data_IF_459952390397
#
_entry.id   IF_459952390397
#
_cell.length_a   1.000
_cell.length_b   1.000
_cell.length_c   1.000
_cell.angle_alpha   90.00
_cell.angle_beta   90.00
_cell.angle_gamma   90.00
#
_symmetry.space_group_name_H-M   'P 1'
#
loop_
_entity.id
_entity.type
_entity.pdbx_description
1 polymer ?
#
# COMPACT_ATOMS: atom_id res chain seq x y z
N UNK A 1 -36.21 -5.87 5.85
CA UNK A 1 -37.18 -4.65 4.59
C UNK A 1 -36.70 -3.15 4.75
N UNK A 2 -37.03 -2.61 5.69
CA UNK A 2 -36.78 -1.24 6.51
C UNK A 2 -35.15 -0.80 5.73
N UNK A 3 -34.36 -1.74 6.52
CA UNK A 3 -32.84 -1.82 6.51
C UNK A 3 -32.23 -1.52 5.18
N UNK A 4 -32.82 -1.79 4.29
CA UNK A 4 -32.55 -1.29 2.91
C UNK A 4 -32.62 -0.62 2.28
N UNK A 5 -33.79 0.57 2.78
CA UNK A 5 -34.15 2.08 2.46
C UNK A 5 -34.65 1.74 1.11
N UNK A 6 -35.46 0.81 0.76
CA UNK A 6 -36.29 1.06 -0.75
C UNK A 6 -37.69 0.64 -0.23
N UNK A 7 -38.85 0.90 -0.35
CA UNK A 7 -40.46 1.43 -0.16
C UNK A 7 -40.50 2.11 1.30
N UNK A 8 -39.55 2.88 2.03
CA UNK A 8 -39.86 2.92 3.22
C UNK A 8 -40.63 4.27 3.20
N UNK A 9 -40.79 4.78 2.05
CA UNK A 9 -41.36 6.03 2.18
C UNK A 9 -43.02 5.82 2.38
N UNK A 10 -43.26 5.29 1.49
CA UNK A 10 -45.13 4.90 1.39
C UNK A 10 -45.61 4.30 2.98
N UNK A 11 -45.05 3.84 3.68
CA UNK A 11 -45.33 2.71 5.16
C UNK A 11 -44.90 4.39 6.04
N UNK A 12 -43.58 4.78 5.65
CA UNK A 12 -43.40 5.96 6.84
C UNK A 12 -44.80 7.52 6.42
N UNK A 13 -45.14 7.60 5.55
CA UNK A 13 -46.29 8.55 5.01
C UNK A 13 -47.58 7.73 5.57
N UNK A 14 -47.89 6.69 5.05
CA UNK A 14 -48.71 6.15 5.69
C UNK A 14 -48.98 5.72 7.53
N UNK A 15 -47.63 5.74 8.33
CA UNK A 15 -47.94 5.88 9.73
C UNK A 15 -47.65 7.15 10.32
N UNK A 16 -47.32 8.39 9.59
CA UNK A 16 -47.32 9.86 9.50
C UNK A 16 -48.73 10.09 9.64
N UNK A 17 -49.87 9.93 8.79
CA UNK A 17 -51.02 10.52 8.20
C UNK A 17 -51.62 9.43 9.00
N UNK A 18 -51.76 8.32 10.02
CA UNK A 18 -52.40 7.45 10.98
C UNK A 18 -53.05 8.20 12.08
N UNK A 19 -54.16 7.89 12.42
CA UNK A 19 -55.02 8.78 13.00
C UNK A 19 -55.42 7.46 14.34
N UNK A 20 -56.48 6.85 14.07
CA UNK A 20 -57.31 6.06 15.10
C UNK A 20 -57.60 4.60 14.62
N UNK A 21 -58.02 3.60 14.96
CA UNK A 21 -58.44 2.21 14.19
C UNK A 21 -60.22 3.14 13.32
N UNK A 22 -60.21 2.84 12.46
CA UNK A 22 -61.66 3.46 11.51
C UNK A 22 -62.06 4.84 11.10
N UNK A 23 -60.86 4.84 11.28
CA UNK A 23 -60.72 6.64 11.12
C UNK A 23 -59.71 7.04 9.72
N UNK A 24 -60.21 7.74 8.84
CA UNK A 24 -59.34 8.16 7.14
C UNK A 24 -58.24 8.78 7.82
N UNK A 25 -57.24 8.20 6.87
CA UNK A 25 -56.04 8.84 7.19
C UNK A 25 -55.84 10.28 6.92
N UNK A 26 -55.29 11.54 8.12
CA UNK A 26 -55.04 12.78 7.37
C UNK A 26 -53.78 12.98 7.51
N UNK A 27 -53.55 13.99 6.51
CA UNK A 27 -52.04 14.59 6.45
C UNK A 27 -51.23 15.06 7.59
N UNK A 28 -50.64 14.35 8.23
CA UNK A 28 -49.49 14.68 9.43
C UNK A 28 -50.20 14.79 10.51
N UNK A 29 -51.06 13.97 11.08
CA UNK A 29 -51.89 13.88 11.94
C UNK A 29 -51.30 13.55 12.98
N UNK A 30 -50.19 12.67 12.88
CA UNK A 30 -49.32 11.70 13.91
C UNK A 30 -47.61 12.03 13.75
N UNK A 31 -46.90 13.24 13.60
CA UNK A 31 -46.15 13.44 12.98
C UNK A 31 -44.79 12.91 14.11
N UNK A 32 -45.17 12.53 15.15
CA UNK A 32 -44.20 12.28 16.16
C UNK A 32 -43.89 10.69 15.89
N UNK A 33 -44.42 9.87 14.71
CA UNK A 33 -43.81 8.63 14.47
C UNK A 33 -42.65 8.85 13.19
N UNK A 34 -42.33 9.96 12.90
CA UNK A 34 -41.02 10.08 12.46
C UNK A 34 -40.02 10.04 13.35
N UNK A 35 -39.68 10.37 14.23
CA UNK A 35 -38.86 10.01 15.45
C UNK A 35 -38.98 8.52 15.95
N UNK A 36 -39.99 7.64 15.42
CA UNK A 36 -39.77 6.20 15.63
C UNK A 36 -38.95 5.27 14.34
N UNK A 37 -38.82 5.94 13.13
CA UNK A 37 -38.24 5.94 12.27
C UNK A 37 -36.98 5.92 12.63
N UNK A 38 -36.59 7.31 12.64
CA UNK A 38 -35.24 8.04 12.62
C UNK A 38 -34.15 6.93 13.69
N UNK A 39 -35.22 6.46 15.33
CA UNK A 39 -34.77 5.50 16.08
C UNK A 39 -34.47 3.97 15.44
N UNK A 40 -35.22 3.89 14.72
CA UNK A 40 -35.18 2.41 14.30
C UNK A 40 -33.77 2.28 13.01
N UNK A 41 -33.70 3.92 12.45
CA UNK A 41 -32.73 3.34 11.34
C UNK A 41 -31.19 3.61 12.26
N UNK A 42 -31.53 4.36 12.82
CA UNK A 42 -30.22 4.25 13.83
C UNK A 42 -29.89 3.42 14.94
N UNK A 43 -30.43 2.97 15.16
CA UNK A 43 -30.46 1.47 16.40
C UNK A 43 -30.37 0.07 15.80
N UNK A 44 -31.50 0.22 14.42
CA UNK A 44 -31.22 -1.34 14.16
C UNK A 44 -30.43 -1.08 12.88
N UNK A 45 -30.43 -0.12 11.95
CA UNK A 45 -29.07 -0.32 10.39
C UNK A 45 -27.86 -0.42 11.43
N UNK A 46 -27.27 0.92 11.80
CA UNK A 46 -25.73 1.03 12.37
C UNK A 46 -25.57 -0.34 13.25
N UNK A 47 -26.64 -0.85 13.81
CA UNK A 47 -25.71 -2.18 15.06
C UNK A 47 -26.02 -3.05 14.83
N UNK A 48 -26.89 -3.33 13.36
CA UNK A 48 -27.08 -4.99 12.75
C UNK A 48 -25.86 -4.78 11.62
N UNK A 49 -25.59 -3.72 10.96
CA UNK A 49 -24.33 -4.04 10.15
C UNK A 49 -22.99 -3.50 10.68
N UNK A 50 -22.89 -2.95 11.48
CA UNK A 50 -21.62 -2.90 12.28
C UNK A 50 -21.23 -4.27 12.67
N UNK A 51 -22.04 -4.88 13.43
CA UNK A 51 -22.07 -6.00 14.18
C UNK A 51 -21.71 -7.14 12.85
N UNK A 52 -22.32 -7.45 11.97
CA UNK A 52 -22.22 -8.49 11.07
C UNK A 52 -21.18 -8.45 9.98
N UNK A 53 -20.75 -6.88 10.04
CA UNK A 53 -19.62 -6.62 9.02
C UNK A 53 -18.17 -6.88 10.34
N UNK A 54 -18.47 -6.39 11.49
CA UNK A 54 -17.38 -6.94 12.11
C UNK A 54 -17.24 -8.62 12.19
N UNK A 55 -18.14 -9.60 12.40
CA UNK A 55 -18.48 -10.67 12.53
C UNK A 55 -17.92 -11.29 11.38
N UNK A 56 -17.98 -10.71 10.19
CA UNK A 56 -17.67 -11.13 8.84
C UNK A 56 -16.51 -11.13 8.85
N UNK A 57 -15.48 -9.91 9.35
CA UNK A 57 -14.11 -9.18 8.84
C UNK A 57 -13.39 -10.51 10.01
N UNK A 58 -13.43 -10.62 10.95
CA UNK A 58 -13.48 -11.57 11.98
C UNK A 58 -12.91 -13.11 11.50
N UNK A 59 -14.04 -13.54 10.80
CA UNK A 59 -14.22 -14.67 10.15
C UNK A 59 -13.54 -14.76 8.94
N UNK A 60 -13.69 -14.06 7.68
CA UNK A 60 -12.55 -13.79 6.42
C UNK A 60 -10.93 -13.56 7.13
N UNK A 61 -10.90 -13.50 7.55
CA UNK A 61 -9.41 -13.16 8.71
C UNK A 61 -9.19 -14.35 8.97
N UNK A 62 -9.91 -14.92 9.82
CA UNK A 62 -9.90 -16.65 9.86
C UNK A 62 -9.46 -17.24 9.00
N UNK A 63 -10.08 -17.34 7.77
CA UNK A 63 -10.18 -17.93 6.66
C UNK A 63 -9.20 -17.76 5.66
N UNK A 64 -8.29 -16.45 5.65
CA UNK A 64 -7.42 -16.08 4.98
C UNK A 64 -6.35 -16.23 5.11
N UNK A 65 -6.14 -17.16 6.34
CA UNK A 65 -4.83 -18.18 7.37
C UNK A 65 -4.27 -19.10 6.80
N UNK A 66 -5.49 -19.70 5.95
CA UNK A 66 -6.06 -21.00 5.62
C UNK A 66 -5.64 -21.54 4.45
N UNK A 67 -5.86 -20.33 3.33
CA UNK A 67 -5.52 -20.51 2.09
C UNK A 67 -4.78 -19.68 1.49
N UNK A 68 -3.38 -20.03 1.18
CA UNK A 68 -2.18 -19.54 0.42
C UNK A 68 -2.52 -21.14 -0.56
N UNK A 69 -2.92 -21.45 -1.76
CA UNK A 69 -2.59 -21.83 -2.75
C UNK A 69 -3.32 -21.46 -4.29
N UNK A 70 -2.86 -21.34 -5.51
CA UNK A 70 -3.16 -21.47 -6.77
C UNK A 70 -4.62 -20.17 -6.89
N UNK A 71 -4.38 -19.59 -8.06
CA UNK A 71 -4.89 -19.07 -9.32
C UNK A 71 -3.99 -17.69 -9.77
N UNK A 72 -3.28 -17.82 -10.81
CA UNK A 72 -2.47 -17.05 -11.55
C UNK A 72 -1.80 -18.13 -12.72
N UNK A 73 -3.17 -18.37 -13.92
CA UNK A 73 -3.37 -18.49 -15.22
C UNK A 73 -4.33 -18.62 -16.07
N UNK A 74 -5.49 -17.21 -15.97
CA UNK A 74 -6.47 -17.18 -16.97
C UNK A 74 -6.91 -15.70 -16.96
N UNK A 75 -6.15 -15.08 -17.04
CA UNK A 75 -6.59 -13.81 -17.92
C UNK A 75 -5.70 -12.95 -18.67
N UNK A 76 -5.42 -13.50 -19.73
CA UNK A 76 -4.91 -13.04 -21.11
C UNK A 76 -5.65 -13.54 -22.52
N UNK A 77 -6.74 -14.55 -22.49
CA UNK A 77 -7.56 -14.82 -23.36
C UNK A 77 -9.06 -14.69 -23.40
N UNK A 78 -9.84 -13.70 -24.53
CA UNK A 78 -10.90 -13.68 -24.51
C UNK A 78 -11.90 -12.27 -24.20
N UNK A 79 -11.49 -11.49 -25.37
CA UNK A 79 -12.22 -10.29 -26.24
C UNK A 79 -11.66 -10.46 -27.56
N UNK A 80 -12.67 -10.87 -28.62
CA UNK A 80 -13.51 -9.76 -29.50
C UNK A 80 -14.43 -9.82 -29.87
N UNK A 81 -15.81 -9.46 -30.04
CA UNK A 81 -17.04 -9.74 -30.75
C UNK A 81 -17.27 -8.26 -31.44
N UNK A 82 -18.05 -8.55 -32.78
CA UNK A 82 -17.90 -7.28 -34.35
C UNK A 82 -18.34 -6.11 -33.36
N UNK A 83 -19.03 -5.93 -32.38
CA UNK A 83 -19.89 -4.93 -32.38
C UNK A 83 -18.76 -3.71 -31.94
N UNK A 84 -17.39 -3.85 -31.27
CA UNK A 84 -16.45 -3.26 -30.94
C UNK A 84 -16.05 -2.08 -31.54
N UNK A 85 -15.80 -2.44 -33.55
CA UNK A 85 -15.92 -0.99 -34.04
C UNK A 85 -16.10 0.12 -33.78
N UNK A 86 -17.06 0.29 -33.57
CA UNK A 86 -17.70 1.57 -32.32
C UNK A 86 -17.21 2.38 -31.63
N UNK A 87 -16.61 1.51 -30.85
CA UNK A 87 -15.89 1.43 -29.26
C UNK A 87 -14.43 2.03 -29.73
N UNK A 88 -13.54 1.59 -30.67
CA UNK A 88 -12.04 1.89 -30.93
C UNK A 88 -11.93 3.53 -31.41
N UNK A 89 -13.07 4.65 -31.27
CA UNK A 89 -13.15 5.85 -30.95
C UNK A 89 -12.94 6.10 -29.97
N UNK A 90 -13.23 5.73 -29.03
CA UNK A 90 -12.99 5.69 -27.54
C UNK A 90 -11.68 5.44 -26.77
N UNK A 91 -10.62 4.96 -27.62
CA UNK A 91 -9.08 4.43 -27.33
C UNK A 91 -8.76 5.71 -27.38
N UNK A 92 -9.04 6.81 -27.89
CA UNK A 92 -8.52 8.63 -27.73
C UNK A 92 -8.65 8.73 -26.73
N UNK A 93 -9.57 8.16 -25.69
CA UNK A 93 -9.76 8.60 -24.39
C UNK A 93 -8.35 8.03 -23.40
N UNK A 94 -8.35 6.89 -23.91
CA UNK A 94 -6.61 6.38 -23.28
C UNK A 94 -5.71 7.12 -23.37
N UNK A 95 -5.59 8.67 -24.23
CA UNK A 95 -4.80 9.45 -23.75
C UNK A 95 -4.44 9.56 -22.50
N UNK A 96 -5.43 10.25 -20.93
CA UNK A 96 -5.88 10.57 -20.16
C UNK A 96 -5.00 9.55 -19.72
N UNK A 97 -4.89 7.93 -19.87
CA UNK A 97 -4.09 7.32 -18.92
C UNK A 97 -2.70 7.58 -19.01
N UNK A 98 -1.93 7.84 -19.72
CA UNK A 98 -0.66 8.21 -19.83
C UNK A 98 -0.59 9.55 -18.80
N UNK A 99 -1.79 10.07 -17.88
CA UNK A 99 -1.60 10.81 -16.94
C UNK A 99 -1.00 10.05 -15.73
N UNK A 100 -1.66 8.27 -15.82
CA UNK A 100 -1.55 7.63 -14.74
C UNK A 100 -0.01 7.06 -14.30
N UNK A 101 0.83 7.29 -15.65
CA UNK A 101 2.32 7.13 -15.75
C UNK A 101 3.11 8.07 -14.62
N UNK A 102 2.52 9.43 -14.17
CA UNK A 102 2.83 10.42 -13.58
C UNK A 102 2.29 10.28 -12.12
N UNK A 103 1.52 9.40 -12.01
CA UNK A 103 0.73 9.58 -10.67
C UNK A 103 1.16 8.28 -9.48
N UNK A 104 2.40 8.32 -9.02
CA UNK A 104 2.58 6.86 -8.36
C UNK A 104 1.37 6.67 -7.43
N UNK A 105 0.82 7.15 -6.61
CA UNK A 105 -0.25 7.03 -5.77
C UNK A 105 -1.73 6.10 -6.56
N UNK A 106 -2.00 6.74 -7.55
CA UNK A 106 -2.69 5.69 -8.25
C UNK A 106 -2.58 4.40 -9.18
N UNK A 107 -1.39 4.54 -9.40
CA UNK A 107 -0.59 3.43 -10.08
C UNK A 107 -0.81 2.26 -8.97
N UNK A 108 -0.11 2.85 -7.73
CA UNK A 108 -0.23 1.69 -6.62
C UNK A 108 -1.95 0.78 -6.41
N UNK A 109 -2.88 2.12 -6.68
CA UNK A 109 -4.08 2.00 -6.03
C UNK A 109 -4.61 0.60 -7.27
N UNK A 110 -4.28 1.59 -8.39
CA UNK A 110 -5.48 0.39 -9.68
C UNK A 110 -4.22 -0.92 -9.76
N UNK A 111 -2.71 -0.87 -9.29
CA UNK A 111 -2.34 -2.59 -9.38
C UNK A 111 -2.80 -3.07 -8.21
N UNK A 112 -3.01 -2.78 -6.98
CA UNK A 112 -3.36 -3.17 -5.91
C UNK A 112 -5.29 -3.96 -6.50
N UNK A 113 -5.82 -2.92 -6.74
CA UNK A 113 -7.29 -3.36 -7.58
C UNK A 113 -7.04 -4.54 -8.84
N UNK A 114 -6.14 -4.40 -9.36
CA UNK A 114 -5.90 -5.22 -10.55
C UNK A 114 -5.52 -6.62 -9.95
N UNK A 115 -5.16 -6.57 -9.03
CA UNK A 115 -4.28 -8.28 -7.85
C UNK A 115 -5.61 -8.84 -7.30
N UNK A 116 -6.70 -8.03 -7.33
CA UNK A 116 -7.80 -8.27 -6.45
C UNK A 116 -8.60 -8.60 -7.49
N UNK A 117 -8.64 -8.62 -8.68
CA UNK A 117 -9.73 -9.22 -9.92
C UNK A 117 -9.65 -10.40 -10.04
N UNK A 118 -8.65 -11.17 -9.77
CA UNK A 118 -8.97 -13.11 -9.57
C UNK A 118 -9.46 -13.58 -8.66
N UNK A 119 -9.90 -12.88 -7.32
CA UNK A 119 -10.53 -13.24 -6.30
C UNK A 119 -12.01 -12.69 -6.42
N UNK A 120 -11.97 -11.69 -7.19
CA UNK A 120 -13.29 -10.76 -7.32
C UNK A 120 -13.91 -11.71 -8.62
N UNK A 121 -13.12 -12.13 -10.03
CA UNK A 121 -14.35 -13.17 -10.90
C UNK A 121 -15.07 -14.37 -10.30
N UNK A 122 -14.11 -15.26 -8.73
CA UNK A 122 -14.37 -16.04 -8.29
C UNK A 122 -16.14 -15.98 -7.59
N UNK A 123 -16.02 -14.99 -7.18
CA UNK A 123 -17.10 -14.50 -6.66
C UNK A 123 -17.81 -14.04 -6.97
N UNK A 124 -18.45 -12.86 -8.00
CA UNK A 124 -18.64 -13.08 -9.47
C UNK A 124 -19.40 -13.87 -10.53
N UNK A 125 -18.66 -15.03 -10.53
CA UNK A 125 -19.23 -16.30 -10.51
C UNK A 125 -20.01 -16.93 -9.58
N UNK A 126 -19.60 -17.12 -9.10
CA UNK A 126 -20.83 -17.65 -7.54
C UNK A 126 -22.20 -16.25 -7.84
N UNK A 127 -22.04 -15.14 -7.81
CA UNK A 127 -23.24 -14.13 -7.68
C UNK A 127 -24.24 -14.58 -9.03
N UNK A 128 -23.45 -14.88 -10.03
CA UNK A 128 -23.58 -15.12 -10.96
C UNK A 128 -24.65 -16.23 -11.42
N UNK A 129 -24.14 -17.17 -10.66
CA UNK A 129 -24.50 -18.57 -10.66
C UNK A 129 -25.97 -18.70 -9.63
N UNK A 130 -26.01 -18.04 -8.80
CA UNK A 130 -27.19 -17.21 -7.94
C UNK A 130 -28.29 -16.51 -9.04
N UNK A 131 -27.56 -16.10 -9.35
CA UNK A 131 -29.18 -15.12 -10.68
C UNK A 131 -29.40 -15.82 -11.43
N UNK A 132 -28.14 -16.76 -12.13
CA UNK A 132 -28.56 -18.02 -12.80
C UNK A 132 -30.37 -19.34 -12.38
N UNK A 133 -29.52 -19.33 -11.63
CA UNK A 133 -30.47 -19.93 -10.34
C UNK A 133 -32.35 -19.42 -10.31
N UNK A 134 -31.93 -18.30 -9.39
CA UNK A 134 -33.08 -17.29 -9.31
C UNK A 134 -34.08 -16.51 -10.70
N UNK A 135 -33.28 -16.23 -11.93
CA UNK A 135 -33.73 -15.97 -13.10
C UNK A 135 -34.74 -17.39 -13.84
N UNK A 136 -34.66 -18.96 -13.50
CA UNK A 136 -35.21 -19.91 -13.99
C UNK A 136 -36.16 -19.96 -12.92
N UNK A 137 -36.15 -19.60 -11.75
CA UNK A 137 -37.39 -20.08 -10.73
C UNK A 137 -38.40 -18.80 -10.70
N UNK A 138 -37.78 -17.52 -11.22
CA UNK A 138 -38.46 -16.25 -11.65
C UNK A 138 -39.42 -16.27 -12.93
N UNK A 139 -38.51 -16.54 -13.38
CA UNK A 139 -39.63 -16.94 -14.91
C UNK A 139 -40.68 -17.96 -14.79
N UNK A 140 -40.35 -19.25 -14.24
CA UNK A 140 -41.82 -20.53 -14.04
C UNK A 140 -42.45 -19.69 -13.04
N UNK A 141 -42.38 -18.98 -12.44
CA UNK A 141 -43.62 -18.87 -11.29
C UNK A 141 -43.73 -16.90 -11.80
N UNK A 142 -43.12 -16.05 -12.21
CA UNK A 142 -43.61 -14.94 -12.32
C UNK A 142 -43.81 -14.41 -13.74
N UNK A 143 -43.49 -15.16 -14.34
CA UNK A 143 -43.72 -14.66 -16.06
C UNK A 143 -45.08 -13.77 -16.57
N UNK A 144 -46.59 -14.76 -15.88
CA UNK A 144 -47.40 -13.78 -15.73
C UNK A 144 -48.46 -12.84 -14.88
N UNK A 145 -47.67 -12.44 -14.31
CA UNK A 145 -47.96 -11.77 -13.48
C UNK A 145 -48.03 -10.26 -13.99
N UNK A 146 -48.92 -9.84 -13.72
CA UNK A 146 -50.13 -8.37 -14.10
C UNK A 146 -48.85 -7.56 -14.26
N UNK A 147 -48.79 -6.40 -15.20
CA UNK A 147 -47.45 -5.70 -15.32
C UNK A 147 -48.10 -4.58 -14.61
N UNK A 148 -47.19 -4.02 -13.53
CA UNK A 148 -48.16 -2.75 -12.71
C UNK A 148 -46.38 -2.51 -11.96
N UNK A 149 -46.34 -1.20 -11.11
CA UNK A 149 -45.22 -0.72 -10.63
C UNK A 149 -44.24 -1.11 -11.01
N UNK A 150 -43.08 -1.76 -10.85
CA UNK A 150 -42.02 -1.77 -11.35
C UNK A 150 -41.83 -3.38 -12.63
N UNK A 151 -43.00 -4.21 -12.93
CA UNK A 151 -42.81 -4.91 -13.68
C UNK A 151 -43.74 -4.56 -15.20
N UNK A 152 -43.08 -4.19 -15.90
CA UNK A 152 -43.38 -3.25 -17.75
C UNK A 152 -42.65 -4.53 -18.77
N UNK A 153 -42.81 -4.05 -19.86
CA UNK A 153 -42.35 -4.53 -21.05
C UNK A 153 -41.15 -5.33 -21.33
N UNK A 154 -40.19 -3.93 -20.81
CA UNK A 154 -38.58 -4.53 -20.63
C UNK A 154 -37.87 -4.97 -19.19
N UNK A 155 -38.79 -4.75 -17.93
CA UNK A 155 -37.95 -5.45 -16.72
C UNK A 155 -39.18 -6.41 -16.32
N UNK A 156 -39.14 -7.22 -17.03
CA UNK A 156 -40.56 -8.40 -16.24
C UNK A 156 -39.07 -10.02 -15.95
N UNK A 157 -40.21 -10.89 -15.97
CA UNK A 157 -40.26 -12.31 -15.32
C UNK A 157 -40.53 -13.17 -16.99
N UNK A 158 -40.70 -12.76 -18.01
CA UNK A 158 -41.52 -13.74 -19.23
C UNK A 158 -40.12 -14.16 -19.91
N UNK A 159 -38.91 -13.64 -19.69
CA UNK A 159 -37.79 -14.42 -20.26
C UNK A 159 -36.60 -14.18 -19.54
N UNK A 160 -35.42 -15.30 -19.88
CA UNK A 160 -35.04 -15.62 -18.98
C UNK A 160 -33.51 -14.23 -18.63
N UNK A 161 -33.36 -13.38 -19.80
CA UNK A 161 -32.93 -12.71 -20.17
C UNK A 161 -33.17 -11.37 -19.44
N UNK A 162 -34.85 -10.73 -19.42
CA UNK A 162 -35.46 -9.98 -18.85
C UNK A 162 -35.45 -10.48 -17.14
N UNK A 163 -35.26 -11.71 -16.99
CA UNK A 163 -35.51 -11.85 -15.35
C UNK A 163 -33.72 -11.90 -14.68
N UNK A 164 -32.86 -12.21 -16.01
CA UNK A 164 -31.07 -11.41 -15.33
C UNK A 164 -30.96 -10.01 -15.14
N UNK A 165 -31.88 -9.53 -16.33
CA UNK A 165 -31.56 -8.00 -15.71
C UNK A 165 -32.38 -7.30 -14.46
N UNK A 166 -33.31 -7.94 -14.18
CA UNK A 166 -34.23 -7.50 -12.98
C UNK A 166 -33.90 -8.18 -11.88
N UNK A 167 -33.19 -9.71 -11.56
CA UNK A 167 -31.94 -9.94 -10.56
C UNK A 167 -30.94 -8.77 -10.62
N UNK A 168 -30.26 -8.68 -11.31
CA UNK A 168 -29.24 -7.65 -11.69
C UNK A 168 -29.26 -6.52 -10.89
N UNK A 169 -30.39 -6.17 -11.19
CA UNK A 169 -31.18 -4.56 -10.61
C UNK A 169 -31.08 -4.72 -9.03
N UNK A 170 -32.09 -5.79 -8.41
CA UNK A 170 -32.55 -6.24 -6.94
C UNK A 170 -30.67 -6.97 -6.56
N UNK A 171 -30.31 -6.97 -7.26
CA UNK A 171 -28.52 -7.22 -6.22
C UNK A 171 -27.93 -6.21 -5.30
N UNK A 172 -28.30 -4.89 -6.17
CA UNK A 172 -27.89 -3.93 -5.20
C UNK A 172 -28.98 -3.42 -4.54
N UNK A 173 -30.04 -4.37 -4.06
CA UNK A 173 -31.48 -4.01 -3.35
C UNK A 173 -32.32 -2.69 -3.75
N UNK A 174 -31.78 -2.41 -5.02
CA UNK A 174 -32.87 -1.27 -6.00
C UNK A 174 -33.83 -1.72 -6.62
N UNK A 175 -35.27 -1.19 -6.07
CA UNK A 175 -36.37 -1.36 -7.02
C UNK A 175 -37.48 -2.47 -6.84
N UNK A 176 -37.01 -3.38 -5.66
CA UNK A 176 -37.36 -4.72 -5.31
C UNK A 176 -38.66 -4.37 -4.79
N UNK A 177 -39.13 -4.12 -4.24
CA UNK A 177 -40.04 -3.31 -3.70
C UNK A 177 -41.01 -2.74 -5.02
N UNK A 178 -41.02 -2.24 -6.09
CA UNK A 178 -41.79 -2.41 -7.30
C UNK A 178 -41.53 -3.60 -7.98
N UNK A 179 -40.90 -4.48 -7.43
CA UNK A 179 -41.34 -5.59 -8.53
C UNK A 179 -41.85 -6.47 -7.71
N UNK A 180 -41.73 -6.59 -6.35
CA UNK A 180 -42.52 -7.34 -5.59
C UNK A 180 -44.12 -7.00 -5.57
N UNK A 181 -44.31 -5.83 -5.88
CA UNK A 181 -45.97 -5.17 -5.37
C UNK A 181 -47.13 -6.29 -6.39
N UNK A 182 -46.41 -6.44 -7.26
CA UNK A 182 -47.59 -6.65 -8.50
C UNK A 182 -47.30 -8.40 -7.99
N UNK A 183 -46.97 -8.77 -7.30
CA UNK A 183 -46.87 -10.13 -7.25
C UNK A 183 -47.62 -11.05 -6.06
N UNK A 184 -47.78 -10.07 -5.02
CA UNK A 184 -48.81 -9.36 -3.75
C UNK A 184 -49.72 -8.98 -3.92
N UNK A 185 -50.17 -8.45 -5.59
CA UNK A 185 -51.62 -8.47 -5.95
C UNK A 185 -53.00 -9.98 -5.41
N UNK A 186 -54.11 -9.64 -4.88
CA UNK A 186 -55.05 -10.89 -5.07
C UNK A 186 -56.38 -10.20 -5.80
N UNK A 187 -57.46 -10.81 -6.44
CA UNK A 187 -58.58 -10.00 -6.58
C UNK A 187 -59.63 -9.19 -5.69
N UNK A 188 -59.62 -7.95 -6.08
CA UNK A 188 -59.57 -7.56 -7.53
C UNK A 188 -58.71 -7.27 -8.28
N UNK A 189 -57.92 -6.79 -7.44
CA UNK A 189 -56.67 -6.12 -7.86
C UNK A 189 -55.94 -7.03 -9.71
N UNK A 190 -56.05 -8.41 -9.50
CA UNK A 190 -55.87 -9.23 -10.74
C UNK A 190 -57.11 -10.21 -10.96
N UNK A 191 -56.58 -10.85 -12.27
CA UNK A 191 -57.54 -11.44 -12.70
C UNK A 191 -57.26 -12.95 -13.01
N UNK A 192 -58.21 -13.91 -12.26
CA UNK A 192 -58.00 -15.53 -12.29
C UNK A 192 -58.14 -15.98 -13.54
N UNK A 193 -58.67 -15.52 -14.44
CA UNK A 193 -58.91 -15.90 -15.89
C UNK A 193 -58.17 -15.38 -16.68
N UNK A 194 -57.72 -14.54 -16.75
CA UNK A 194 -57.36 -13.69 -17.96
C UNK A 194 -56.35 -14.92 -18.84
N UNK A 195 -57.13 -14.85 -19.90
CA UNK A 195 -55.99 -15.76 -21.22
C UNK A 195 -55.24 -15.26 -21.62
N UNK A 196 -53.79 -15.87 -21.79
CA UNK A 196 -52.64 -15.53 -22.55
C UNK A 196 -52.36 -16.29 -24.03
N UNK A 197 -52.62 -16.03 -24.99
CA UNK A 197 -53.20 -16.53 -26.09
C UNK A 197 -51.50 -17.19 -26.49
N UNK A 198 -51.69 -18.16 -27.18
CA UNK A 198 -50.74 -18.95 -26.59
C UNK A 198 -50.30 -19.86 -26.08
N UNK A 199 -50.67 -19.54 -24.51
CA UNK A 199 -50.25 -20.20 -23.54
C UNK A 199 -51.37 -21.36 -22.91
N UNK A 200 -51.29 -22.39 -22.52
CA UNK A 200 -51.97 -23.12 -21.33
C UNK A 200 -52.30 -22.49 -20.11
N UNK A 201 -51.57 -21.34 -19.87
CA UNK A 201 -51.97 -20.90 -18.18
C UNK A 201 -52.89 -19.85 -18.65
N UNK A 202 -53.86 -19.89 -17.28
CA UNK A 202 -54.67 -18.65 -17.01
C UNK A 202 -54.73 -18.14 -15.95
N UNK A 203 -54.58 -17.06 -15.58
CA UNK A 203 -54.92 -16.12 -14.89
C UNK A 203 -53.61 -15.39 -14.72
N UNK A 204 -53.29 -13.59 -14.21
CA UNK A 204 -52.49 -13.14 -13.92
C UNK A 204 -51.96 -12.30 -12.48
N UNK A 205 -52.43 -13.06 -11.29
CA UNK A 205 -52.54 -13.33 -10.05
C UNK A 205 -50.82 -13.85 -9.87
N UNK A 206 -50.58 -13.12 -8.77
CA UNK A 206 -48.93 -13.71 -8.47
C UNK A 206 -49.46 -14.90 -7.10
N UNK A 207 -48.52 -14.95 -6.44
CA UNK A 207 -48.39 -15.88 -5.34
C UNK A 207 -47.42 -14.87 -4.29
N UNK A 208 -47.94 -14.44 -3.25
CA UNK A 208 -48.08 -13.56 -2.18
C UNK A 208 -46.64 -14.38 -1.37
N UNK A 209 -46.74 -15.58 -0.74
CA UNK A 209 -45.81 -16.16 -0.21
C UNK A 209 -44.95 -16.62 -1.03
N UNK A 210 -44.65 -17.59 -2.08
CA UNK A 210 -43.38 -17.57 -2.77
C UNK A 210 -42.70 -16.33 -3.31
N UNK A 211 -43.76 -15.27 -3.45
CA UNK A 211 -43.44 -13.65 -4.09
C UNK A 211 -42.04 -13.40 -2.99
N UNK A 212 -42.73 -13.35 -1.52
CA UNK A 212 -42.03 -12.64 -0.25
C UNK A 212 -40.40 -13.85 -0.08
N UNK A 213 -40.78 -14.91 -0.33
CA UNK A 213 -39.73 -15.93 -0.09
C UNK A 213 -38.43 -15.63 -1.15
N UNK A 214 -39.25 -15.69 -2.38
CA UNK A 214 -38.66 -15.13 -3.57
C UNK A 214 -36.90 -14.40 -3.11
N UNK A 215 -38.44 -13.01 -3.11
CA UNK A 215 -37.45 -11.89 -2.97
C UNK A 215 -36.57 -11.30 -1.72
N UNK A 216 -37.17 -11.69 -0.19
CA UNK A 216 -36.33 -11.78 0.82
C UNK A 216 -35.76 -12.52 0.85
N UNK A 217 -35.12 -13.79 0.58
CA UNK A 217 -33.87 -14.82 0.56
C UNK A 217 -33.13 -14.26 -0.67
N UNK A 218 -33.29 -13.99 -1.89
CA UNK A 218 -32.50 -13.24 -2.97
C UNK A 218 -32.00 -12.09 -2.32
N UNK A 219 -32.31 -11.05 -1.95
CA UNK A 219 -31.79 -10.09 -1.07
C UNK A 219 -30.92 -10.35 0.01
N UNK A 220 -30.99 -11.04 0.99
CA UNK A 220 -30.11 -11.67 2.38
C UNK A 220 -29.34 -12.85 1.30
N UNK A 221 -29.18 -13.41 0.36
CA UNK A 221 -27.87 -14.16 -0.25
C UNK A 221 -27.31 -13.18 -0.99
N UNK A 222 -27.71 -12.09 -1.85
CA UNK A 222 -27.10 -11.70 -2.58
C UNK A 222 -26.21 -10.18 -1.93
N UNK A 223 -27.40 -9.54 -0.73
CA UNK A 223 -25.94 -9.36 0.11
C UNK A 223 -25.02 -9.56 0.81
N UNK A 224 -25.75 -11.23 1.60
CA UNK A 224 -24.12 -11.54 2.06
C UNK A 224 -23.24 -11.92 1.01
N UNK A 225 -23.50 -12.38 -0.37
CA UNK A 225 -22.31 -12.17 -1.40
C UNK A 225 -21.51 -10.74 -1.57
N UNK A 226 -21.96 -10.08 -1.69
CA UNK A 226 -21.67 -8.63 -2.48
C UNK A 226 -21.14 -8.01 -1.51
N UNK A 227 -21.48 -8.18 0.36
CA UNK A 227 -20.46 -7.89 1.80
C UNK A 227 -18.99 -8.54 1.38
N UNK A 228 -19.34 -9.40 1.09
CA UNK A 228 -18.07 -10.60 1.44
C UNK A 228 -17.03 -10.41 0.33
N UNK A 229 -17.50 -9.79 -0.97
CA UNK A 229 -16.98 -9.22 -2.03
C UNK A 229 -16.22 -7.74 -1.86
N UNK A 230 -16.53 -6.99 -1.07
CA UNK A 230 -16.27 -5.56 -0.49
C UNK A 230 -15.18 -5.82 0.20
N UNK A 231 -15.30 -6.31 1.65
CA UNK A 231 -14.26 -6.84 2.04
C UNK A 231 -13.54 -7.40 1.77
N UNK A 232 -13.34 -8.69 0.97
CA UNK A 232 -12.39 -9.20 0.47
C UNK A 232 -11.42 -7.74 -0.18
N UNK A 233 -12.27 -7.43 -1.64
CA UNK A 233 -11.56 -6.28 -1.96
C UNK A 233 -10.50 -5.20 -1.06
N UNK A 234 -11.53 -5.25 0.03
CA UNK A 234 -10.87 -3.95 0.54
C UNK A 234 -9.29 -4.26 1.74
N UNK A 235 -9.61 -5.44 2.43
CA UNK A 235 -8.42 -6.17 2.89
C UNK A 235 -7.30 -6.76 1.82
N UNK A 236 -7.43 -6.93 0.37
CA UNK A 236 -6.47 -6.89 0.15
C UNK A 236 -5.76 -5.61 -0.73
N UNK A 237 -6.48 -4.50 -1.00
CA UNK A 237 -5.53 -3.41 -1.30
C UNK A 237 -5.32 -2.95 -0.08
N UNK A 238 -5.61 -3.22 1.42
CA UNK A 238 -5.17 -2.84 2.45
C UNK A 238 -3.64 -3.54 3.10
N UNK A 239 -3.86 -4.64 2.99
CA UNK A 239 -2.74 -5.51 2.69
C UNK A 239 -1.39 -5.15 1.68
N UNK A 240 -1.80 -4.67 0.29
CA UNK A 240 -0.81 -4.58 -0.38
C UNK A 240 -0.61 -2.86 0.25
N UNK A 241 -1.12 -2.01 0.41
CA UNK A 241 -1.06 -0.59 1.05
C UNK A 241 0.02 -0.81 1.99
N UNK A 242 -0.09 -2.16 2.99
CA UNK A 242 0.85 -2.12 3.96
C UNK A 242 2.06 -2.61 3.87
N UNK A 243 2.41 -3.69 2.79
CA UNK A 243 3.61 -3.51 2.28
C UNK A 243 4.31 -3.20 1.43
N UNK A 244 3.36 -2.25 1.10
CA UNK A 244 4.02 -0.93 0.16
C UNK A 244 4.53 -0.18 1.37
N UNK A 245 4.72 0.51 2.17
CA UNK A 245 4.49 1.19 3.07
C UNK A 245 5.28 0.64 4.60
N UNK A 246 6.01 -0.26 4.67
CA UNK A 246 6.31 -1.02 5.70
C UNK A 246 7.66 -1.95 5.66
N UNK A 247 8.20 -1.89 4.23
CA UNK A 247 9.42 -1.96 3.10
C UNK A 247 10.27 -0.48 3.47
N UNK A 248 11.53 -0.77 4.41
CA UNK A 248 12.21 0.31 4.39
C UNK A 248 12.69 0.81 3.01
N UNK A 249 12.21 0.16 1.97
CA UNK A 249 13.50 0.49 0.70
C UNK A 249 12.28 -0.01 -0.37
N UNK A 250 11.70 0.47 -1.39
CA UNK A 250 10.70 0.40 -2.61
C UNK A 250 11.54 -0.29 -3.82
N UNK A 251 11.32 -0.63 -5.06
CA UNK A 251 11.48 -0.95 -6.08
C UNK A 251 12.18 0.73 -6.80
N UNK A 252 10.98 1.47 -6.52
CA UNK A 252 11.52 3.10 -6.78
C UNK A 252 12.96 3.53 -6.50
N UNK A 253 12.78 3.05 -5.25
CA UNK A 253 14.25 3.54 -4.95
C UNK A 253 15.59 2.93 -5.61
N UNK A 254 15.17 1.84 -5.86
CA UNK A 254 16.80 1.05 -6.77
C UNK A 254 16.73 1.84 -8.26
N UNK A 255 15.32 1.79 -8.96
CA UNK A 255 15.08 2.52 -10.19
C UNK A 255 15.78 4.11 -9.88
N UNK A 256 15.83 4.82 -8.87
CA UNK A 256 16.08 6.31 -8.68
C UNK A 256 17.39 6.04 -8.66
N UNK A 257 18.14 5.04 -7.83
CA UNK A 257 19.47 4.61 -7.95
C UNK A 257 20.43 4.65 -9.44
N UNK A 258 19.77 3.69 -10.14
CA UNK A 258 20.58 3.64 -11.03
C UNK A 258 20.53 4.75 -12.39
N UNK A 259 19.13 5.43 -12.41
CA UNK A 259 19.16 6.94 -12.93
C UNK A 259 20.00 7.78 -12.32
N UNK A 260 20.45 7.28 -11.24
CA UNK A 260 21.10 8.86 -10.70
C UNK A 260 23.09 8.16 -10.98
N UNK A 261 22.95 6.90 -11.08
CA UNK A 261 24.20 5.75 -11.45
C UNK A 261 24.54 6.18 -12.69
N UNK A 262 23.71 6.05 -14.32
CA UNK A 262 24.09 6.40 -15.19
C UNK A 262 24.89 8.12 -15.35
N UNK A 263 24.29 9.00 -14.53
CA UNK A 263 25.09 10.43 -14.22
C UNK A 263 26.56 10.16 -14.38
N UNK A 264 26.64 9.20 -13.38
CA UNK A 264 28.14 9.13 -13.03
C UNK A 264 29.30 7.86 -13.69
N UNK A 265 28.38 7.09 -14.29
CA UNK A 265 29.07 5.78 -14.83
C UNK A 265 28.02 6.05 -17.18
N UNK A 266 28.47 6.82 -17.37
CA UNK A 266 27.68 7.12 -18.70
C UNK A 266 28.21 6.13 -19.76
N UNK A 267 29.06 5.21 -19.68
CA UNK A 267 30.08 4.16 -20.36
C UNK A 267 29.07 2.93 -20.25
N UNK A 268 28.69 2.71 -19.39
CA UNK A 268 28.02 1.30 -18.45
C UNK A 268 29.20 0.44 -17.69
N UNK A 269 30.01 1.02 -17.54
CA UNK A 269 31.48 0.51 -16.98
C UNK A 269 31.04 -0.51 -15.92
N UNK A 270 30.13 0.14 -14.81
CA UNK A 270 29.50 -0.74 -13.58
C UNK A 270 30.62 -0.39 -12.53
N UNK A 271 31.42 0.82 -12.96
CA UNK A 271 33.03 1.54 -12.15
C UNK A 271 32.74 2.66 -11.88
N UNK A 272 32.83 2.97 -10.23
CA UNK A 272 33.19 4.67 -10.01
C UNK A 272 34.91 5.15 -9.55
N UNK A 273 34.94 6.22 -9.90
CA UNK A 273 36.23 6.64 -8.95
C UNK A 273 35.90 6.69 -7.42
N UNK A 274 37.32 6.29 -6.94
CA UNK A 274 36.90 6.55 -5.29
C UNK A 274 36.43 8.41 -5.03
N UNK A 275 37.31 9.03 -5.34
CA UNK A 275 37.09 10.68 -5.42
C UNK A 275 35.41 10.92 -5.94
N UNK A 276 34.46 10.15 -6.49
CA UNK A 276 32.91 10.83 -6.97
C UNK A 276 32.42 9.71 -5.94
N UNK A 277 32.35 9.23 -5.05
CA UNK A 277 31.72 8.56 -4.62
C UNK A 277 30.94 9.77 -3.15
N UNK A 278 31.83 10.72 -2.74
CA UNK A 278 31.39 11.49 -1.85
C UNK A 278 30.35 12.61 -2.63
N UNK A 279 30.59 12.32 -3.42
CA UNK A 279 29.15 13.20 -4.93
C UNK A 279 28.37 12.59 -4.99
N UNK A 280 28.40 11.52 -5.30
CA UNK A 280 27.46 10.21 -5.91
C UNK A 280 26.26 10.06 -5.09
N UNK A 281 27.09 9.60 -3.02
CA UNK A 281 26.20 9.56 -2.02
C UNK A 281 25.10 10.66 -1.92
N UNK A 282 25.60 11.89 -1.98
CA UNK A 282 25.17 13.11 -1.47
C UNK A 282 23.70 13.57 -2.84
N UNK A 283 23.67 12.86 -3.85
CA UNK A 283 22.85 13.12 -5.07
C UNK A 283 22.03 12.19 -5.04
N UNK A 284 22.12 10.95 -3.99
CA UNK A 284 20.83 10.26 -4.17
C UNK A 284 19.54 10.36 -3.85
N UNK A 285 18.24 10.09 -3.37
CA UNK A 285 17.63 11.02 -2.75
C UNK A 285 17.18 9.90 -1.84
N UNK A 286 16.46 10.34 -0.66
CA UNK A 286 15.83 9.46 0.28
C UNK A 286 15.13 8.03 0.26
N UNK A 287 15.71 7.24 0.65
CA UNK A 287 16.15 6.63 2.15
C UNK A 287 18.01 6.53 1.65
N UNK A 288 18.30 6.05 0.47
CA UNK A 288 19.92 6.02 0.18
C UNK A 288 20.60 7.12 0.08
N UNK A 289 20.37 8.23 0.34
CA UNK A 289 21.04 9.42 0.35
C UNK A 289 21.83 9.25 1.63
N UNK A 290 23.22 9.58 1.67
CA UNK A 290 24.24 10.37 2.08
C UNK A 290 24.67 11.65 2.37
N UNK A 291 23.82 12.37 2.96
CA UNK A 291 24.19 13.67 3.19
C UNK A 291 25.79 14.01 3.50
N UNK A 292 26.58 15.06 2.82
CA UNK A 292 27.45 15.81 3.12
C UNK A 292 27.55 16.51 4.32
N UNK A 293 28.23 16.54 5.37
CA UNK A 293 29.79 15.28 5.34
C UNK A 293 29.59 14.33 5.32
N UNK A 294 29.97 13.20 4.27
CA UNK A 294 29.56 12.00 3.93
C UNK A 294 30.52 11.12 4.41
N UNK A 295 32.28 11.72 3.83
CA UNK A 295 33.71 11.11 3.59
C UNK A 295 33.72 9.91 5.65
N UNK A 296 33.41 10.64 6.63
CA UNK A 296 33.15 9.47 8.02
C UNK A 296 32.72 8.41 7.93
N UNK A 297 31.62 8.71 7.11
CA UNK A 297 30.17 7.17 7.34
C UNK A 297 30.66 6.13 5.40
N UNK A 298 31.36 6.81 4.94
CA UNK A 298 31.37 6.04 3.62
C UNK A 298 32.96 5.02 4.03
N UNK A 299 33.69 5.89 4.72
CA UNK A 299 35.05 4.74 5.03
C UNK A 299 34.78 3.69 6.16
N UNK A 300 33.60 4.09 6.82
CA UNK A 300 33.32 3.03 7.88
C UNK A 300 32.33 1.88 7.49
N UNK A 301 31.51 1.88 6.32
CA UNK A 301 31.18 1.23 5.21
C UNK A 301 31.99 0.05 4.19
N UNK A 302 33.08 0.58 4.63
CA UNK A 302 34.53 -0.54 4.27
C UNK A 302 34.07 -1.02 3.10
N UNK A 303 33.66 -0.06 1.75
CA UNK A 303 34.00 -0.49 0.29
C UNK A 303 35.10 -1.10 -0.36
N UNK A 304 34.97 -2.39 -1.06
CA UNK A 304 36.11 -3.07 -1.54
C UNK A 304 36.47 -1.99 -2.55
N UNK A 305 37.64 -1.87 -3.05
CA UNK A 305 38.34 -1.25 -4.15
C UNK A 305 38.92 -1.96 -4.88
N UNK A 306 38.86 -2.06 -6.26
CA UNK A 306 39.41 -2.47 -7.80
C UNK A 306 40.45 -1.68 -7.90
N UNK A 307 41.97 -2.18 -9.04
CA UNK A 307 42.68 -1.69 -9.46
C UNK A 307 42.56 -0.12 -9.91
N UNK A 308 42.73 0.81 -9.71
CA UNK A 308 42.55 2.37 -10.12
C UNK A 308 41.95 2.94 -9.13
N UNK A 309 41.68 2.95 -7.80
CA UNK A 309 40.50 3.17 -7.17
C UNK A 309 39.62 3.63 -7.22
N UNK A 310 38.80 2.22 -7.83
CA UNK A 310 37.30 2.35 -8.38
C UNK A 310 36.71 1.34 -7.74
N UNK A 311 35.62 1.57 -7.57
CA UNK A 311 34.67 0.75 -6.38
C UNK A 311 33.12 0.18 -7.36
N UNK A 312 33.11 -0.75 -7.18
CA UNK A 312 31.93 -1.19 -8.03
C UNK A 312 30.55 -0.90 -7.64
N UNK A 313 29.58 -0.44 -8.79
CA UNK A 313 28.06 -0.42 -8.35
C UNK A 313 27.41 -1.22 -7.83
N UNK A 314 27.77 -3.09 -7.63
CA UNK A 314 27.32 -3.40 -6.87
C UNK A 314 27.38 -3.56 -4.96
N UNK A 315 28.45 -2.94 -5.22
CA UNK A 315 29.16 -3.02 -3.86
C UNK A 315 28.90 -1.82 -3.25
N UNK A 316 28.42 -0.77 -3.37
CA UNK A 316 28.07 0.75 -3.10
C UNK A 316 26.45 0.60 -3.05
N UNK A 317 25.85 -0.27 -4.00
CA UNK A 317 24.19 -0.89 -3.58
C UNK A 317 23.52 -1.14 -2.44
N UNK A 318 24.67 -2.52 -1.99
CA UNK A 318 24.36 -3.23 -1.32
C UNK A 318 24.77 -2.62 0.11
N UNK A 319 26.09 -2.13 -0.02
CA UNK A 319 26.29 -1.27 1.72
C UNK A 319 24.97 -0.23 2.20
N UNK A 320 25.11 0.80 1.04
CA UNK A 320 23.91 1.33 1.11
C UNK A 320 22.80 0.91 1.54
N UNK A 321 22.31 -0.29 0.98
CA UNK A 321 20.94 -1.28 1.23
C UNK A 321 21.06 -1.50 2.60
N UNK A 322 21.78 -1.91 2.80
CA UNK A 322 22.72 -3.04 4.50
C UNK A 322 21.96 -1.65 4.96
N UNK A 323 23.04 -0.19 5.34
CA UNK A 323 22.46 1.07 5.95
C UNK A 323 21.55 1.13 6.45
N UNK A 324 20.21 1.17 5.41
CA UNK A 324 18.75 1.57 5.45
C UNK A 324 18.06 0.31 6.49
N UNK A 325 18.63 -1.26 5.95
CA UNK A 325 17.49 -2.10 6.51
C UNK A 325 18.25 -2.94 7.89
N UNK A 326 19.90 -2.42 7.68
CA UNK A 326 20.74 -3.14 9.21
C UNK A 326 21.09 -4.59 9.17
N UNK A 327 21.81 -5.29 9.96
CA UNK A 327 21.84 -6.26 9.71
C UNK A 327 21.03 -7.24 9.81
N UNK A 328 20.22 -7.69 8.62
CA UNK A 328 19.41 -8.98 8.79
C UNK A 328 19.91 -10.18 8.24
N UNK A 329 20.47 -11.45 8.25
CA UNK A 329 20.31 -12.60 7.55
C UNK A 329 20.22 -12.61 6.07
N UNK A 330 18.86 -12.06 6.33
CA UNK A 330 18.29 -12.42 4.44
C UNK A 330 18.92 -11.56 3.79
N UNK A 331 20.08 -10.60 4.23
CA UNK A 331 20.50 -9.34 2.80
C UNK A 331 21.56 -10.20 2.23
N UNK A 332 22.11 -10.92 3.50
CA UNK A 332 23.54 -11.84 2.93
C UNK A 332 23.03 -12.99 2.07
N UNK A 333 21.68 -13.30 2.27
CA UNK A 333 21.37 -14.49 0.74
C UNK A 333 21.20 -13.49 -0.59
N UNK A 334 20.95 -12.43 -0.19
CA UNK A 334 20.18 -11.44 -1.44
C UNK A 334 21.82 -11.16 -2.22
N UNK A 335 22.43 -10.91 -1.19
CA UNK A 335 24.02 -10.42 -1.60
C UNK A 335 24.83 -11.85 -2.69
N UNK A 336 24.58 -13.08 -1.92
CA UNK A 336 24.81 -13.97 -2.79
C UNK A 336 24.12 -14.54 -4.39
N UNK A 337 22.69 -14.45 -3.96
CA UNK A 337 21.82 -14.15 -6.02
C UNK A 337 22.48 -13.15 -6.61
N UNK A 338 22.74 -12.25 -5.71
CA UNK A 338 22.75 -11.10 -6.63
C UNK A 338 24.64 -11.02 -7.67
N UNK A 339 25.51 -11.68 -6.25
CA UNK A 339 26.61 -12.05 -7.21
C UNK A 339 26.71 -13.23 -7.86
N UNK A 340 25.82 -14.13 -7.81
CA UNK A 340 25.90 -15.07 -8.42
C UNK A 340 25.19 -14.89 -9.74
N UNK A 341 24.72 -14.26 -10.08
CA UNK A 341 23.90 -13.62 -11.16
C UNK A 341 24.72 -13.09 -12.20
N UNK A 342 25.55 -12.12 -11.04
CA UNK A 342 26.55 -11.44 -12.02
C UNK A 342 27.68 -12.06 -12.42
N UNK A 343 28.66 -13.41 -11.78
CA UNK A 343 29.45 -13.85 -12.10
C UNK A 343 28.90 -14.74 -13.16
N UNK A 344 27.77 -15.13 -13.62
CA UNK A 344 27.02 -15.71 -14.94
C UNK A 344 26.99 -14.78 -15.85
N UNK A 345 26.70 -13.54 -15.54
CA UNK A 345 26.77 -12.54 -16.93
C UNK A 345 27.95 -12.27 -17.35
N UNK A 346 29.16 -12.25 -16.66
CA UNK A 346 30.20 -11.57 -16.71
C UNK A 346 31.40 -12.79 -16.59
N UNK A 347 31.86 -13.37 -17.51
CA UNK A 347 33.03 -14.61 -17.47
C UNK A 347 34.41 -14.22 -16.57
N UNK A 348 34.67 -12.90 -17.08
CA UNK A 348 36.13 -12.55 -16.57
C UNK A 348 36.28 -12.19 -15.53
N UNK A 349 36.83 -12.92 -14.19
CA UNK A 349 37.20 -13.14 -12.99
C UNK A 349 38.46 -11.93 -12.67
N UNK A 350 39.25 -11.12 -13.67
CA UNK A 350 40.09 -10.84 -13.61
C UNK A 350 40.19 -9.38 -13.32
N UNK A 351 38.96 -8.76 -14.00
CA UNK A 351 39.04 -7.25 -13.33
C UNK A 351 38.10 -6.90 -11.93
N UNK A 352 37.88 -7.97 -10.97
CA UNK A 352 36.97 -7.73 -9.83
C UNK A 352 37.92 -7.98 -8.59
N UNK A 353 38.97 -8.53 -8.87
CA UNK A 353 39.55 -9.06 -6.81
C UNK A 353 40.03 -7.73 -6.36
N UNK A 354 39.67 -7.54 -5.17
CA UNK A 354 39.63 -6.41 -4.37
C UNK A 354 40.82 -6.70 -4.08
N UNK A 355 41.69 -5.33 -3.96
CA UNK A 355 43.46 -4.92 -3.96
C UNK A 355 43.14 -4.63 -2.42
N UNK A 356 42.41 -3.24 -2.11
CA UNK A 356 42.18 -2.62 -1.03
C UNK A 356 40.93 -2.67 -0.77
N UNK A 357 40.76 -2.04 0.61
CA UNK A 357 39.38 -1.12 1.27
C UNK A 357 39.29 0.01 1.38
N UNK A 358 38.42 0.47 1.39
CA UNK A 358 38.02 2.56 1.63
C UNK A 358 38.83 2.44 2.85
N UNK A 359 38.47 1.86 4.19
CA UNK A 359 39.00 1.80 5.10
C UNK A 359 40.65 1.74 5.25
N UNK A 360 41.23 0.38 4.73
CA UNK A 360 42.87 0.10 4.39
C UNK A 360 43.09 0.95 4.08
N UNK A 361 42.67 1.81 2.92
CA UNK A 361 43.30 2.89 2.01
C UNK A 361 43.67 4.18 3.14
N UNK A 362 42.59 4.19 3.59
CA UNK A 362 42.84 5.71 4.69
C UNK A 362 43.65 5.04 6.00
N UNK A 363 43.70 4.30 6.36
CA UNK A 363 45.25 3.76 7.36
C UNK A 363 46.42 3.94 6.57
N UNK A 364 46.80 3.24 5.28
CA UNK A 364 47.86 3.46 4.13
C UNK A 364 48.03 4.88 4.24
N UNK A 365 47.05 5.68 3.91
CA UNK A 365 47.14 7.45 4.05
C UNK A 365 48.19 8.02 4.89
N UNK A 366 47.51 7.72 6.44
CA UNK A 366 47.73 8.38 7.54
C UNK A 366 48.99 7.66 8.02
N UNK A 367 49.35 6.34 8.12
CA UNK A 367 50.40 5.74 7.74
C UNK A 367 51.73 6.66 6.87
N UNK A 368 51.68 6.49 5.53
CA UNK A 368 52.19 7.38 4.62
C UNK A 368 52.62 9.02 5.22
N UNK A 369 51.42 9.81 5.81
CA UNK A 369 52.20 11.13 6.03
C UNK A 369 52.94 10.97 7.66
N UNK A 370 52.47 9.83 8.53
CA UNK A 370 53.44 9.47 9.44
C UNK A 370 54.70 9.78 9.36
N UNK A 371 54.87 8.51 8.26
CA UNK A 371 56.22 8.38 8.00
C UNK A 371 57.17 9.41 7.33
N UNK A 372 56.44 9.77 6.28
CA UNK A 372 57.25 11.08 5.85
C UNK A 372 57.25 12.09 6.77
N UNK A 373 56.24 12.07 7.78
CA UNK A 373 56.92 13.49 8.78
C UNK A 373 58.14 13.04 9.82
N UNK A 374 58.08 11.74 10.10
CA UNK A 374 59.26 11.32 10.93
C UNK A 374 60.24 10.94 9.93
N UNK A 375 60.35 11.06 8.68
CA UNK A 375 61.53 10.64 7.84
C UNK A 375 61.84 12.22 7.15
N UNK A 376 60.83 13.19 7.33
CA UNK A 376 61.36 14.26 7.08
C UNK A 376 62.31 15.20 8.00
N UNK A 377 61.40 15.19 9.59
CA UNK A 377 62.02 15.24 11.01
C UNK A 377 63.48 14.71 11.31
N UNK A 378 63.71 13.41 10.59
CA UNK A 378 64.91 12.72 10.94
C UNK A 378 66.61 12.97 9.63
N UNK A 379 65.54 13.60 8.29
CA UNK A 379 66.55 14.42 7.50
C UNK A 379 67.08 15.76 7.91
N UNK A 380 66.05 16.17 8.70
CA UNK A 380 66.28 17.75 9.23
C UNK A 380 67.34 17.69 10.44
N UNK A 381 67.34 16.65 11.14
CA UNK A 381 68.04 16.35 12.17
C UNK A 381 69.66 15.71 11.97
N UNK A 382 69.79 15.40 10.78
CA UNK A 382 70.88 14.70 10.20
C UNK A 382 71.52 16.18 9.46
N UNK A 383 71.20 16.94 9.32
CA UNK A 383 71.99 17.95 8.39
C UNK A 383 71.64 18.02 7.01
N UNK A 384 70.97 17.04 6.44
CA UNK A 384 70.77 16.96 5.03
C UNK A 384 69.74 17.98 3.74
N UNK A 385 69.26 18.30 4.56
CA UNK A 385 68.64 19.78 4.21
C UNK A 385 69.37 21.06 4.48
N UNK A 386 69.57 21.40 3.38
CA UNK A 386 70.52 22.69 3.53
C UNK A 386 69.66 23.78 4.24
N UNK A 387 69.73 24.80 4.64
CA UNK A 387 68.88 26.01 4.76
C UNK A 387 68.72 26.85 3.76
N UNK A 388 67.63 26.81 2.96
CA UNK A 388 67.79 27.61 1.81
C UNK A 388 67.35 29.31 2.76
N UNK A 389 69.05 29.58 2.81
CA UNK A 389 69.29 31.53 3.13
C UNK A 389 68.11 32.41 2.64
N UNK A 390 67.32 32.31 3.21
CA UNK A 390 66.29 33.45 3.16
C UNK A 390 67.31 34.82 2.61
N UNK A 391 67.31 35.49 1.38
CA UNK A 391 68.21 36.53 0.99
C UNK A 391 66.99 37.65 0.56
N UNK A 392 66.62 39.08 1.96
CA UNK A 392 66.34 39.94 2.13
C UNK A 392 67.35 40.97 2.32
N UNK A 393 67.74 41.93 1.35
CA UNK A 393 67.70 43.15 1.37
C UNK A 393 67.61 44.35 2.51
N UNK A 394 68.20 44.80 3.11
CA UNK A 394 68.20 46.25 3.71
C UNK A 394 67.00 47.21 2.97
N UNK A 395 66.57 47.63 4.06
CA UNK A 395 65.99 48.94 4.24
C UNK A 395 65.03 50.07 3.41
N UNK A 396 63.66 50.28 3.14
CA UNK A 396 63.86 51.68 4.53
C UNK A 396 62.52 51.85 4.44
N UNK A 397 62.13 52.64 5.86
CA UNK A 397 61.60 53.58 6.40
C UNK A 397 60.12 53.95 6.02
N UNK A 398 58.88 54.00 6.99
CA UNK A 398 57.44 54.17 7.42
C UNK A 398 56.78 53.95 8.44
N UNK A 399 56.88 54.89 9.28
CA UNK A 399 56.31 55.22 10.76
C UNK A 399 55.05 54.79 11.00
N UNK A 400 54.50 54.30 11.76
CA UNK A 400 53.20 54.47 13.02
C UNK A 400 52.29 53.86 13.55
N UNK A 401 52.22 52.89 15.26
CA UNK A 401 51.73 53.22 16.06
C UNK A 401 50.34 53.21 16.14
N UNK A 402 50.06 52.39 17.05
CA UNK A 402 49.86 52.10 18.24
C UNK A 402 49.28 50.84 18.39
N UNK A 403 49.54 49.91 19.59
CA UNK A 403 49.56 49.07 20.68
C UNK A 403 47.85 48.54 20.59
N UNK A 404 47.55 47.51 21.67
CA UNK A 404 48.27 46.36 21.88
C UNK A 404 47.00 44.89 22.12
N UNK A 405 47.31 44.10 22.68
CA UNK A 405 48.39 42.86 23.47
C UNK A 405 48.14 41.65 23.56
N UNK A 406 48.81 40.98 23.15
CA UNK A 406 49.81 40.00 24.26
C UNK A 406 49.19 38.80 24.51
N UNK A 407 50.17 37.47 24.34
CA UNK A 407 51.88 37.62 24.51
C UNK A 407 51.40 35.63 24.35
N UNK A 408 52.46 35.70 23.66
CA UNK A 408 53.70 34.19 23.85
C UNK A 408 53.55 33.27 24.86
N UNK A 409 54.11 31.80 24.86
CA UNK A 409 54.21 30.98 24.39
C UNK A 409 54.57 29.33 25.52
N UNK A 410 54.36 28.66 25.39
CA UNK A 410 54.64 27.40 25.25
C UNK A 410 54.73 26.29 26.65
N UNK A 411 54.59 25.14 26.06
CA UNK A 411 54.81 23.82 26.97
C UNK A 411 53.90 23.36 27.99
N UNK A 412 53.19 22.19 27.60
CA UNK A 412 52.93 20.97 28.23
C UNK A 412 52.39 19.91 27.47
N UNK A 413 53.13 18.60 26.97
CA UNK A 413 52.51 17.38 27.22
C UNK A 413 50.87 17.41 26.40
N UNK A 414 51.25 16.24 25.48
CA UNK A 414 49.98 15.18 24.66
C UNK A 414 48.92 14.63 26.20
N UNK A 415 47.83 14.94 25.72
CA UNK A 415 47.02 14.08 26.79
C UNK A 415 47.10 12.68 25.88
N UNK A 416 46.72 11.60 27.00
CA UNK A 416 46.62 10.27 27.03
C UNK A 416 45.39 9.78 25.94
N UNK A 417 45.57 8.70 25.19
CA UNK A 417 44.30 7.89 23.99
C UNK A 417 43.76 7.63 25.07
N UNK A 418 43.18 8.01 26.20
CA UNK A 418 41.91 7.17 26.81
C UNK A 418 40.98 7.84 27.66
N UNK A 419 40.07 8.65 26.30
CA UNK A 419 38.44 9.31 27.26
C UNK A 419 37.90 10.26 26.12
N UNK A 420 37.24 9.11 25.35
CA UNK A 420 35.73 9.42 24.65
C UNK A 420 34.56 8.55 24.59
N UNK A 421 34.79 7.37 25.37
CA UNK A 421 33.58 6.51 25.56
C UNK A 421 33.07 6.29 26.68
N UNK A 422 33.47 7.23 28.11
CA UNK A 422 33.18 6.48 29.59
C UNK A 422 31.73 7.42 29.82
N UNK A 423 31.36 8.59 29.31
CA UNK A 423 29.98 9.37 29.74
C UNK A 423 29.02 8.66 29.58
N UNK A 424 28.87 7.96 28.79
CA UNK A 424 27.54 7.25 28.01
C UNK A 424 27.23 6.09 29.18
N UNK A 425 27.98 4.94 28.99
CA UNK A 425 27.90 3.50 29.46
C UNK A 425 27.59 3.75 31.00
N UNK A 426 28.17 4.55 31.96
CA UNK A 426 27.69 5.03 33.15
C UNK A 426 26.46 5.21 33.48
N UNK A 427 26.21 5.91 32.64
CA UNK A 427 24.58 6.20 32.72
C UNK A 427 23.37 5.43 32.37
N UNK A 428 23.89 4.66 31.11
CA UNK A 428 22.93 3.48 31.33
C UNK A 428 22.90 2.57 32.26
N UNK A 429 24.54 2.41 33.09
CA UNK A 429 24.44 1.47 33.80
C UNK A 429 23.90 1.54 35.04
N UNK A 430 23.57 3.03 35.44
CA UNK A 430 22.84 3.90 36.64
C UNK A 430 21.22 3.82 36.22
N UNK A 431 21.00 4.01 35.00
CA UNK A 431 19.70 4.11 34.65
C UNK A 431 19.00 2.79 34.78
N UNK A 432 19.58 1.68 33.97
CA UNK A 432 19.34 -0.07 34.62
C UNK A 432 19.34 -0.49 35.95
N UNK A 433 20.32 0.28 36.72
CA UNK A 433 20.37 -0.28 38.07
C UNK A 433 18.90 -0.04 38.47
N UNK A 434 18.95 1.75 38.75
CA UNK A 434 17.36 1.96 38.96
C UNK A 434 16.37 0.95 38.69
N UNK A 435 16.24 1.40 37.46
CA UNK A 435 14.88 0.10 36.85
C UNK A 435 14.83 -1.28 37.86
N UNK A 436 16.42 -1.76 38.06
CA UNK A 436 15.94 -3.35 38.86
C UNK A 436 16.04 -3.05 40.17
N UNK A 437 15.91 -1.66 41.33
CA UNK A 437 15.79 -1.02 42.41
C UNK A 437 14.12 -1.09 42.49
N UNK A 438 14.01 -0.08 41.21
CA UNK A 438 12.36 0.13 40.90
C UNK A 438 11.15 -1.15 41.13
N UNK A 439 11.87 -2.31 39.99
CA UNK A 439 11.01 -3.68 40.10
C UNK A 439 11.09 -4.43 41.62
N UNK A 440 12.24 -4.13 41.98
CA UNK A 440 12.28 -5.23 43.61
C UNK A 440 11.55 -4.30 44.69
N UNK A 441 11.40 -2.92 45.03
CA UNK A 441 10.66 -2.42 45.42
C UNK A 441 9.27 -2.66 45.00
N UNK A 442 8.89 -2.64 44.29
CA UNK A 442 7.37 -3.02 43.32
C UNK A 442 6.79 -4.45 43.76
N UNK A 443 8.06 -5.36 43.95
CA UNK A 443 7.90 -7.02 44.25
C UNK A 443 7.48 -6.85 45.60
N UNK A 444 7.62 -5.79 46.52
CA UNK A 444 7.84 -6.02 48.40
C UNK A 444 6.47 -5.41 48.42
N UNK A 445 5.74 -4.32 47.86
CA UNK A 445 4.78 -4.05 48.00
C UNK A 445 3.38 -4.53 47.99
N UNK A 446 3.87 -5.76 46.90
CA UNK A 446 2.54 -7.20 46.42
C UNK A 446 2.59 -8.23 47.49
N UNK A 447 3.55 -7.86 48.46
CA UNK A 447 3.67 -9.26 49.48
C UNK A 447 3.87 -8.65 50.90
N UNK A 448 3.45 -7.56 51.20
CA UNK A 448 2.32 -7.69 52.58
C UNK A 448 0.89 -7.22 52.36
#
# INVERSE_FOLDING_TARGET
MWATFKGWMDIMYAAVDSRKQEEQPKYEDNIYMYIYFVIFIIFGSFFTLNLFIGVIIDNFNQQKKKIRMFLAEIIEKYFVSPTLFRVIRLARIGRILRLIKGAKGIRTLLFALMMSLPALFNIGLLLFLVMFIFSIFGMSNFAYVKHEAGIDDMFNFETFGNSMICLFQITTSAGWDGLLLPILNRPPDCDLDKEHPGSGFKGDCGNPSVGIFFFVSYIIISFLIVVNMYIAIILENFSVATEESADPLSEDDFETFYEIWEKFDPDATQFIEYSKLADFADALEHPLRVPKPNTIELIAMDLPMVSGDRIHCLDILFAFTKRVLGDSGELDILRQQMEERFVASNPSKVSYEPITTTLRRKQEEVSAVLIQRAYRARLARRGFVGRRAAGSKLENGGASREKKEGGTPSTASLPSYDSVTKPEKEKQQRAEEGRREKAKRQKQEHKC
#
